data_IF_356309693143
#
_entry.id   IF_356309693143
#
_cell.length_a   1.000
_cell.length_b   1.000
_cell.length_c   1.000
_cell.angle_alpha   90.00
_cell.angle_beta   90.00
_cell.angle_gamma   90.00
#
_symmetry.space_group_name_H-M   'P 1'
#
loop_
_entity.id
_entity.type
_entity.pdbx_description
1 polymer ?
#
# COMPACT_ATOMS: atom_id res chain seq x y z
N UNK A 1 6.75 5.81 6.04
CA UNK A 1 6.98 4.48 7.02
C UNK A 1 7.64 4.66 8.11
N UNK A 2 7.52 4.22 9.22
CA UNK A 2 8.00 4.20 10.50
C UNK A 2 9.11 2.70 10.51
N UNK A 3 10.51 3.06 10.91
CA UNK A 3 11.13 1.68 10.87
C UNK A 3 10.97 1.19 12.50
N UNK A 4 10.86 -0.05 12.29
CA UNK A 4 10.68 -1.18 13.53
C UNK A 4 11.37 -0.91 14.57
N UNK A 5 12.84 -0.38 14.20
CA UNK A 5 13.78 -0.58 15.40
C UNK A 5 14.26 0.60 15.81
N UNK A 6 14.76 1.33 14.88
CA UNK A 6 15.06 3.38 15.69
C UNK A 6 14.11 3.88 15.50
N UNK A 7 12.78 3.67 15.15
CA UNK A 7 11.82 4.39 15.42
C UNK A 7 11.82 5.88 14.15
N UNK A 8 12.91 5.87 13.26
CA UNK A 8 12.44 7.07 12.60
C UNK A 8 12.11 6.76 11.16
N UNK A 9 11.42 7.92 10.35
CA UNK A 9 10.75 7.81 9.64
C UNK A 9 11.23 7.63 8.06
N UNK A 10 11.09 6.85 7.37
CA UNK A 10 11.76 6.71 5.90
C UNK A 10 10.32 7.13 4.64
N UNK A 11 11.08 7.86 4.43
CA UNK A 11 9.75 8.33 3.28
C UNK A 11 9.61 6.74 2.12
N UNK A 12 8.17 6.89 1.89
CA UNK A 12 7.53 5.91 1.32
C UNK A 12 8.56 5.72 -0.12
N UNK A 13 8.57 6.57 -1.29
CA UNK A 13 9.43 6.65 -2.29
C UNK A 13 11.18 6.51 -2.31
N UNK A 14 11.62 6.79 -0.98
CA UNK A 14 12.61 6.91 -0.39
C UNK A 14 13.71 5.91 -1.25
N UNK A 15 15.61 5.97 -1.38
CA UNK A 15 16.27 5.15 -2.35
C UNK A 15 16.28 4.03 -1.46
N UNK A 16 16.06 3.79 -0.31
CA UNK A 16 15.96 2.62 0.49
C UNK A 16 14.89 1.68 0.71
N UNK A 17 13.61 1.91 0.36
CA UNK A 17 12.35 1.68 -0.07
C UNK A 17 11.80 1.05 -1.37
N UNK A 18 13.24 2.01 -2.25
CA UNK A 18 12.52 1.81 -3.76
C UNK A 18 13.62 0.67 -4.50
N UNK A 19 14.38 0.39 -3.58
CA UNK A 19 15.38 -1.12 -4.58
C UNK A 19 14.51 -2.11 -4.67
N UNK A 20 14.56 -2.95 -5.54
CA UNK A 20 14.24 -3.87 -5.84
C UNK A 20 14.36 -5.15 -4.62
N UNK A 21 13.50 -6.33 -4.75
CA UNK A 21 13.91 -7.39 -3.27
C UNK A 21 12.80 -7.23 -2.13
N UNK A 22 12.37 -8.09 -1.33
CA UNK A 22 11.81 -8.68 -0.44
C UNK A 22 12.31 -7.74 1.06
N UNK A 23 13.89 -7.90 0.79
CA UNK A 23 14.18 -7.47 2.04
C UNK A 23 15.16 -5.88 1.37
N UNK A 24 15.23 -5.01 2.38
CA UNK A 24 15.36 -3.46 2.65
C UNK A 24 16.61 -3.19 3.82
N UNK A 25 17.16 -2.37 3.67
CA UNK A 25 18.17 -1.74 4.93
C UNK A 25 17.37 -0.78 4.85
N UNK A 26 17.87 -0.13 6.43
CA UNK A 26 17.13 1.46 6.93
C UNK A 26 18.10 2.16 6.84
N UNK A 27 18.02 3.13 6.19
CA UNK A 27 18.93 4.04 6.33
C UNK A 27 19.70 4.59 7.25
N UNK A 28 18.98 4.95 8.26
CA UNK A 28 19.54 5.69 9.63
C UNK A 28 20.04 4.64 10.45
N UNK A 29 19.46 3.39 10.88
CA UNK A 29 19.94 2.02 11.76
C UNK A 29 20.33 1.18 11.17
N UNK A 30 21.00 1.20 9.76
CA UNK A 30 21.15 -0.08 8.96
C UNK A 30 20.89 -1.58 9.66
N UNK A 31 19.47 -1.68 9.97
CA UNK A 31 19.04 -2.89 10.20
C UNK A 31 18.60 -3.28 8.94
N UNK A 32 18.54 -4.45 8.68
CA UNK A 32 17.30 -4.77 7.74
C UNK A 32 15.90 -5.14 8.11
N UNK A 33 15.13 -5.09 7.32
CA UNK A 33 13.43 -5.01 7.47
C UNK A 33 13.20 -5.23 6.28
N UNK A 34 11.91 -5.78 6.30
CA UNK A 34 11.14 -6.32 4.97
C UNK A 34 9.75 -5.01 5.39
N UNK A 35 9.20 -5.39 3.79
CA UNK A 35 8.21 -4.80 3.60
C UNK A 35 6.80 -5.76 3.62
N UNK A 36 6.19 -5.49 4.22
CA UNK A 36 4.66 -6.13 4.65
C UNK A 36 3.54 -5.53 4.20
N UNK A 37 2.24 -6.51 4.24
CA UNK A 37 1.13 -6.21 3.71
C UNK A 37 0.77 -6.50 5.35
N UNK A 38 0.06 -5.48 5.86
CA UNK A 38 -0.72 -5.57 6.92
C UNK A 38 -2.08 -5.71 6.31
N UNK A 39 -2.62 -7.47 6.88
CA UNK A 39 -3.33 -8.39 6.14
C UNK A 39 -4.71 -7.65 7.15
N UNK A 40 -4.77 -7.54 8.10
CA UNK A 40 -5.98 -6.45 8.84
C UNK A 40 -6.19 -5.54 8.28
N UNK A 41 -5.57 -4.17 7.57
CA UNK A 41 -5.77 -2.91 7.43
C UNK A 41 -6.72 -3.32 6.00
N UNK A 42 -5.69 -4.59 5.38
CA UNK A 42 -6.29 -4.73 3.99
C UNK A 42 -7.50 -5.28 3.71
N UNK A 43 -7.65 -6.39 4.54
CA UNK A 43 -8.86 -7.08 4.95
C UNK A 43 -10.80 -5.72 5.18
N UNK A 44 -10.05 -5.07 6.37
CA UNK A 44 -11.26 -4.16 7.08
C UNK A 44 -11.37 -3.44 6.28
N UNK A 45 -10.32 -2.50 5.24
CA UNK A 45 -10.71 -1.47 4.29
C UNK A 45 -10.95 -2.44 2.90
N UNK A 46 -10.81 -3.72 1.90
CA UNK A 46 -11.14 -4.17 1.05
C UNK A 46 -12.89 -3.91 0.79
N UNK A 47 -13.48 -4.61 1.99
CA UNK A 47 -15.29 -4.81 2.44
C UNK A 47 -15.61 -3.37 1.77
N UNK A 48 -15.11 -2.30 2.38
CA UNK A 48 -16.01 -0.83 2.36
C UNK A 48 -15.62 -0.74 0.86
N UNK A 49 -14.36 -0.63 0.52
CA UNK A 49 -13.73 0.29 -0.85
C UNK A 49 -14.44 -0.92 -2.13
N UNK A 50 -15.05 -2.01 -1.78
CA UNK A 50 -15.49 -2.90 -2.86
C UNK A 50 -16.96 -2.29 -3.13
N UNK A 51 -17.93 -1.68 -1.86
CA UNK A 51 -18.94 -1.06 -1.47
C UNK A 51 -19.10 0.46 -2.09
N UNK A 52 -17.87 1.23 -2.01
CA UNK A 52 -18.09 2.21 -2.78
C UNK A 52 -17.51 2.55 -3.66
N UNK A 53 -17.14 1.57 -4.62
CA UNK A 53 -16.81 1.21 -6.09
C UNK A 53 -18.29 0.59 -6.80
N UNK A 54 -19.44 -0.21 -6.12
CA UNK A 54 -20.51 -0.77 -6.41
C UNK A 54 -21.52 0.62 -6.65
N UNK A 55 -21.34 0.93 -5.49
CA UNK A 55 -22.28 2.15 -5.08
C UNK A 55 -22.20 3.58 -6.03
N UNK A 56 -20.69 4.00 -5.52
CA UNK A 56 -20.79 5.32 -5.57
C UNK A 56 -19.92 5.79 -7.25
N UNK A 57 -18.88 4.46 -7.38
CA UNK A 57 -18.03 4.37 -8.98
C UNK A 57 -18.65 4.19 -10.11
N UNK A 58 -19.56 3.33 -9.65
CA UNK A 58 -20.24 2.81 -11.17
C UNK A 58 -21.55 3.65 -11.88
N UNK A 59 -21.86 4.51 -11.07
CA UNK A 59 -23.05 5.69 -12.06
C UNK A 59 -21.94 6.77 -12.40
N UNK A 60 -20.87 7.44 -12.09
CA UNK A 60 -19.87 7.99 -12.46
C UNK A 60 -18.82 7.98 -13.99
N UNK A 61 -18.58 5.84 -13.74
CA UNK A 61 -17.66 5.49 -14.63
C UNK A 61 -18.42 5.19 -16.17
N UNK A 62 -20.32 4.90 -15.73
CA UNK A 62 -21.06 4.67 -16.85
C UNK A 62 -20.97 6.00 -17.67
N UNK A 63 -20.71 7.02 -16.89
CA UNK A 63 -20.81 8.63 -17.62
C UNK A 63 -19.57 8.74 -18.10
N UNK A 64 -18.52 8.31 -17.92
CA UNK A 64 -17.08 8.56 -18.45
C UNK A 64 -16.40 7.62 -19.67
N UNK A 65 -16.80 6.85 -20.10
CA UNK A 65 -16.67 5.59 -20.98
C UNK A 65 -15.40 4.98 -20.47
N UNK A 66 -15.74 4.85 -19.57
CA UNK A 66 -13.80 4.39 -19.09
C UNK A 66 -14.20 2.98 -18.47
N UNK A 67 -13.38 2.18 -18.62
CA UNK A 67 -13.78 0.53 -18.46
C UNK A 67 -13.41 0.46 -16.91
N UNK A 68 -14.80 0.22 -16.14
CA UNK A 68 -14.80 0.08 -14.61
C UNK A 68 -13.73 -0.97 -14.29
N UNK A 69 -13.19 -1.78 -14.62
CA UNK A 69 -12.12 -2.62 -14.17
C UNK A 69 -10.61 -1.84 -13.99
N UNK A 70 -10.49 -0.74 -14.79
CA UNK A 70 -8.86 -0.25 -14.46
C UNK A 70 -9.18 1.19 -13.93
N UNK A 71 -10.41 1.49 -13.47
CA UNK A 71 -10.55 2.34 -12.71
C UNK A 71 -10.60 1.86 -10.90
N UNK A 72 -11.20 0.72 -10.80
CA UNK A 72 -11.05 -0.42 -9.75
C UNK A 72 -9.69 -1.00 -9.28
N UNK A 73 -8.97 -1.41 -10.26
CA UNK A 73 -7.08 -1.73 -10.27
C UNK A 73 -6.61 -0.77 -9.91
N UNK A 74 -6.52 0.83 -10.09
CA UNK A 74 -5.66 1.49 -9.63
C UNK A 74 -6.24 2.22 -7.72
N UNK A 75 -7.72 1.82 -8.30
CA UNK A 75 -7.83 2.27 -6.34
C UNK A 75 -7.44 1.03 -5.72
N UNK A 76 -7.53 0.16 -5.84
CA UNK A 76 -7.19 -1.23 -5.55
C UNK A 76 -5.12 -0.98 -5.31
N UNK A 77 -4.62 -0.81 -5.98
CA UNK A 77 -3.20 -0.47 -6.28
C UNK A 77 -2.57 0.55 -5.30
N UNK A 78 -3.69 1.61 -4.98
CA UNK A 78 -3.60 2.61 -4.38
C UNK A 78 -3.76 2.29 -2.52
N UNK A 79 -4.72 1.33 -2.98
CA UNK A 79 -5.26 1.02 -1.02
C UNK A 79 -4.17 0.33 -0.72
N UNK A 80 -3.84 -0.77 -1.80
CA UNK A 80 -2.91 -1.76 -0.99
C UNK A 80 -1.34 -1.04 -0.50
N UNK A 81 -1.45 -0.20 -1.59
CA UNK A 81 0.04 0.63 -0.97
C UNK A 81 -0.01 1.13 -0.03
N UNK A 82 -0.93 2.06 0.89
CA UNK A 82 -1.40 2.05 2.38
C UNK A 82 -1.27 1.04 3.18
N UNK A 83 -1.18 -0.33 2.82
CA UNK A 83 -1.59 -1.62 3.49
C UNK A 83 -0.01 -1.69 3.85
N UNK A 84 0.40 -1.55 3.28
CA UNK A 84 2.04 -1.71 3.56
C UNK A 84 2.37 -1.14 5.06
N UNK A 85 3.37 -1.68 5.48
CA UNK A 85 3.80 -1.97 6.60
C UNK A 85 5.41 -2.36 6.46
N UNK A 86 6.83 -1.62 7.44
CA UNK A 86 7.98 -1.94 7.35
C UNK A 86 7.88 -3.29 8.66
N UNK A 87 8.44 -4.65 8.56
CA UNK A 87 8.86 -5.42 9.90
C UNK A 87 10.26 -5.41 10.23
N UNK A 88 10.52 -6.36 11.14
CA UNK A 88 11.57 -6.30 11.31
C UNK A 88 11.92 -7.55 10.89
N UNK A 89 12.79 -7.86 9.99
CA UNK A 89 13.63 -9.12 9.48
C UNK A 89 13.97 -10.10 10.73
N UNK A 90 13.06 -11.64 10.81
CA UNK A 90 13.36 -11.77 11.68
C UNK A 90 15.06 -13.13 11.54
#
# INVERSE_FOLDING_TARGET
MKCPVCENNIGFFSKALNKWGKYKTCPYCQTKIEVAINLKFLVIGIIPLIFFSIFALNPLVSKFGMFSSVLIGIIAGVFISFSLKLEKQE
#
